data_IF_870367459406
#
_entry.id   IF_870367459406
#
_cell.length_a   1.000
_cell.length_b   1.000
_cell.length_c   1.000
_cell.angle_alpha   90.00
_cell.angle_beta   90.00
_cell.angle_gamma   90.00
#
_symmetry.space_group_name_H-M   'P 1'
#
loop_
_entity.id
_entity.type
_entity.pdbx_description
1 polymer ?
#
# COMPACT_ATOMS: atom_id res chain seq x y z
N UNK A 1 6.75 -5.30 19.75
CA UNK A 1 6.77 -3.87 19.42
C UNK A 1 8.10 -3.19 20.25
N UNK A 2 8.66 -2.19 19.45
CA UNK A 2 10.05 -2.19 19.38
C UNK A 2 11.03 -3.06 18.44
N UNK A 3 10.99 -2.95 17.09
CA UNK A 3 12.36 -3.34 16.64
C UNK A 3 13.59 -2.15 17.43
N UNK A 4 14.39 -3.23 17.81
CA UNK A 4 15.59 -2.85 18.43
C UNK A 4 16.42 -1.98 17.76
N UNK A 5 16.17 -0.87 17.04
CA UNK A 5 16.86 -0.01 16.29
C UNK A 5 16.82 1.12 17.63
N UNK A 6 17.74 2.02 17.91
CA UNK A 6 17.59 2.93 18.35
C UNK A 6 16.68 3.80 17.87
N UNK A 7 15.42 4.57 18.43
CA UNK A 7 14.29 5.14 17.95
C UNK A 7 14.66 6.46 16.70
N UNK A 8 16.00 6.60 16.91
CA UNK A 8 16.08 8.07 15.53
C UNK A 8 16.35 7.11 14.20
N UNK A 9 17.21 5.61 14.73
CA UNK A 9 17.43 5.09 13.73
C UNK A 9 16.25 4.61 12.79
N UNK A 10 15.11 3.85 13.62
CA UNK A 10 14.19 3.46 13.19
C UNK A 10 13.08 4.42 12.59
N UNK A 11 13.19 5.70 13.32
CA UNK A 11 12.30 6.97 12.47
C UNK A 11 13.07 7.27 11.30
N UNK A 12 14.72 7.21 10.99
CA UNK A 12 15.25 7.45 10.17
C UNK A 12 15.33 6.75 8.60
N UNK A 13 14.85 5.21 8.97
CA UNK A 13 14.71 4.16 7.97
C UNK A 13 13.47 4.21 7.73
N UNK A 14 12.36 5.11 8.25
CA UNK A 14 10.89 5.14 7.58
C UNK A 14 10.99 6.27 7.18
N UNK A 15 11.40 7.27 7.03
CA UNK A 15 12.17 8.64 6.00
C UNK A 15 12.93 7.95 5.29
N UNK A 16 13.54 7.10 4.85
CA UNK A 16 14.30 6.89 3.99
C UNK A 16 13.36 5.88 2.90
N UNK A 17 12.96 4.92 3.43
CA UNK A 17 11.66 4.06 2.80
C UNK A 17 10.30 5.00 2.16
N UNK A 18 10.26 5.86 2.55
CA UNK A 18 8.95 6.77 2.29
C UNK A 18 9.94 7.65 1.26
N UNK A 19 11.14 8.11 1.12
CA UNK A 19 11.69 8.98 0.12
C UNK A 19 11.73 8.11 -0.97
N UNK A 20 12.38 6.94 -0.49
CA UNK A 20 12.88 6.14 -1.50
C UNK A 20 11.37 5.60 -2.24
N UNK A 21 10.58 5.24 -2.02
CA UNK A 21 9.04 5.25 -2.45
C UNK A 21 8.40 6.28 -3.57
N UNK A 22 8.52 7.26 -3.13
CA UNK A 22 8.18 8.57 -3.62
C UNK A 22 9.21 8.84 -4.64
N UNK A 23 10.38 8.73 -4.77
CA UNK A 23 11.47 9.45 -5.30
C UNK A 23 11.09 7.70 -6.69
N UNK A 24 10.91 7.12 -6.82
CA UNK A 24 10.99 5.75 -7.74
C UNK A 24 9.85 5.91 -8.41
N UNK A 25 8.57 6.34 -7.49
CA UNK A 25 7.26 7.03 -8.15
C UNK A 25 7.25 7.87 -9.21
N UNK A 26 8.51 9.08 -9.21
CA UNK A 26 8.26 10.27 -9.79
C UNK A 26 9.52 10.45 -10.85
N UNK A 27 10.65 9.31 -10.19
CA UNK A 27 11.95 9.57 -11.14
C UNK A 27 11.70 8.81 -12.26
N UNK A 28 10.95 9.18 -13.28
CA UNK A 28 10.93 8.35 -14.65
C UNK A 28 9.70 9.20 -15.57
N UNK A 29 9.85 8.97 -16.96
CA UNK A 29 9.33 9.30 -17.79
C UNK A 29 8.81 10.82 -18.04
N UNK A 30 10.16 11.47 -18.47
CA UNK A 30 10.12 12.65 -18.92
C UNK A 30 9.75 12.89 -20.40
N UNK A 31 8.98 13.72 -20.21
CA UNK A 31 8.22 14.20 -22.15
C UNK A 31 7.03 13.52 -22.37
N UNK A 32 6.15 12.86 -21.63
CA UNK A 32 4.79 12.40 -21.78
C UNK A 32 3.84 13.48 -20.80
N UNK A 33 3.17 14.04 -21.58
CA UNK A 33 2.52 15.03 -21.06
C UNK A 33 0.86 14.30 -20.50
N UNK A 34 0.27 13.35 -20.43
CA UNK A 34 -0.11 12.77 -20.33
C UNK A 34 -0.65 11.43 -19.18
N UNK A 35 -0.87 11.48 -17.60
CA UNK A 35 -0.67 10.82 -16.64
C UNK A 35 -1.19 9.35 -17.36
N UNK A 36 -1.97 9.43 -17.89
CA UNK A 36 -3.33 8.57 -18.53
C UNK A 36 -2.88 7.27 -19.42
N UNK A 37 -1.54 7.61 -20.09
CA UNK A 37 -0.86 6.98 -21.37
C UNK A 37 -0.48 5.51 -20.84
N UNK A 38 -1.31 4.75 -21.23
CA UNK A 38 -0.90 3.34 -21.00
C UNK A 38 0.91 2.80 -20.75
N UNK A 39 1.49 4.00 -21.27
CA UNK A 39 2.88 3.52 -20.83
C UNK A 39 3.54 3.93 -19.38
N UNK A 40 2.84 4.95 -19.48
CA UNK A 40 3.42 5.88 -17.85
C UNK A 40 2.55 5.45 -16.75
N UNK A 41 1.85 4.69 -17.20
CA UNK A 41 1.04 3.23 -15.97
C UNK A 41 1.28 2.06 -15.95
N UNK A 42 2.22 1.59 -16.95
CA UNK A 42 3.02 0.50 -16.88
C UNK A 42 4.06 0.61 -16.33
N UNK A 43 4.86 1.59 -16.92
CA UNK A 43 6.29 2.10 -16.16
C UNK A 43 6.16 2.22 -14.77
N UNK A 44 5.20 3.00 -14.07
CA UNK A 44 4.61 3.15 -12.65
C UNK A 44 4.57 1.78 -12.22
N UNK A 45 3.98 0.65 -12.49
CA UNK A 45 3.96 -0.43 -11.68
C UNK A 45 5.18 -1.19 -11.93
N UNK A 46 6.23 -1.03 -12.75
CA UNK A 46 7.32 -1.66 -12.65
C UNK A 46 7.97 -1.46 -11.49
N UNK A 47 8.06 -0.13 -11.71
CA UNK A 47 8.87 0.94 -10.55
C UNK A 47 8.24 1.02 -8.89
N UNK A 48 7.00 1.01 -8.95
CA UNK A 48 6.21 0.56 -7.80
C UNK A 48 6.93 -0.37 -6.79
N UNK A 49 6.77 -1.46 -8.05
CA UNK A 49 6.84 -3.06 -7.69
C UNK A 49 8.16 -2.90 -7.23
N UNK A 50 9.51 -2.65 -7.64
CA UNK A 50 10.32 -2.87 -7.71
C UNK A 50 11.16 -2.09 -6.30
N UNK A 51 10.23 -0.87 -6.08
CA UNK A 51 10.11 0.28 -4.63
C UNK A 51 9.70 -0.58 -3.57
N UNK A 52 8.70 -1.70 -3.68
CA UNK A 52 8.18 -2.31 -2.69
C UNK A 52 8.92 -2.89 -2.36
N UNK A 53 9.46 -3.69 -3.44
CA UNK A 53 10.22 -5.27 -2.96
C UNK A 53 11.82 -4.63 -2.67
N UNK A 54 12.30 -3.53 -2.93
CA UNK A 54 13.74 -3.12 -2.22
C UNK A 54 13.01 -2.64 -0.97
N UNK A 55 12.03 -1.97 -0.51
CA UNK A 55 12.13 -1.29 0.74
C UNK A 55 11.46 -2.67 1.89
N UNK A 56 11.01 -3.51 1.02
CA UNK A 56 10.63 -5.06 1.78
C UNK A 56 11.85 -5.57 2.18
N UNK A 57 13.42 -5.34 1.08
CA UNK A 57 14.43 -6.11 1.52
C UNK A 57 15.07 -5.46 2.13
N UNK A 58 15.38 -4.15 2.22
CA UNK A 58 15.75 -2.98 3.19
C UNK A 58 15.25 -3.63 4.67
N UNK A 59 13.76 -3.55 4.83
CA UNK A 59 13.37 -3.79 6.49
C UNK A 59 13.74 -5.62 6.76
N UNK A 60 13.88 -6.36 6.18
CA UNK A 60 14.28 -7.63 5.95
C UNK A 60 15.80 -7.65 6.19
N UNK A 61 17.01 -6.78 5.99
CA UNK A 61 18.21 -7.02 6.01
C UNK A 61 18.22 -6.19 7.72
N UNK A 62 17.42 -5.12 8.14
CA UNK A 62 17.51 -4.51 9.42
C UNK A 62 16.92 -5.27 10.62
N UNK A 63 16.40 -6.31 9.80
CA UNK A 63 15.71 -7.26 10.98
C UNK A 63 15.99 -8.19 10.79
N UNK A 64 17.40 -8.44 10.42
CA UNK A 64 17.97 -10.07 10.46
C UNK A 64 18.98 -10.54 12.12
N UNK A 65 18.58 -11.49 12.62
CA UNK A 65 18.63 -12.02 13.43
C UNK A 65 20.30 -11.74 13.62
N UNK A 66 21.32 -11.84 12.79
CA UNK A 66 22.77 -11.30 12.87
C UNK A 66 23.09 -10.13 13.53
N UNK A 67 22.20 -9.27 12.62
CA UNK A 67 22.45 -7.58 13.43
C UNK A 67 21.40 -7.76 14.54
N UNK A 68 20.76 -8.10 15.38
CA UNK A 68 19.79 -7.83 16.40
C UNK A 68 20.76 -9.05 17.54
N UNK A 69 21.75 -9.63 17.43
CA UNK A 69 22.31 -10.01 18.84
C UNK A 69 23.21 -9.02 19.36
N UNK A 70 23.29 -8.05 18.93
CA UNK A 70 24.57 -6.86 20.17
C UNK A 70 23.03 -6.06 20.68
N UNK A 71 22.09 -6.22 20.85
CA UNK A 71 21.31 -5.35 21.69
C UNK A 71 20.04 -6.76 22.27
N UNK A 72 19.85 -6.98 23.39
CA UNK A 72 19.37 -8.04 24.19
C UNK A 72 17.91 -8.29 24.22
N UNK A 73 17.49 -7.62 22.96
CA UNK A 73 15.97 -7.49 22.30
C UNK A 73 15.75 -8.67 21.57
N UNK A 74 14.60 -9.80 22.12
CA UNK A 74 14.38 -10.82 21.19
C UNK A 74 13.09 -10.26 20.04
N UNK A 75 13.00 -10.55 18.86
CA UNK A 75 12.18 -10.08 18.02
C UNK A 75 10.58 -11.06 18.26
N UNK A 76 9.80 -10.58 19.28
CA UNK A 76 8.51 -11.21 19.34
C UNK A 76 7.42 -11.75 18.28
N UNK A 77 7.71 -11.39 17.05
CA UNK A 77 6.67 -11.99 16.13
C UNK A 77 7.75 -11.99 14.95
N UNK A 78 7.65 -13.12 14.11
CA UNK A 78 8.00 -13.48 12.70
C UNK A 78 7.35 -12.27 11.64
N UNK A 79 7.89 -11.31 10.79
CA UNK A 79 8.38 -10.73 9.87
C UNK A 79 6.77 -10.71 9.14
N UNK A 80 6.39 -11.64 8.63
CA UNK A 80 5.60 -11.97 8.06
C UNK A 80 3.62 -11.57 8.89
N UNK A 81 3.98 -11.63 10.33
CA UNK A 81 2.98 -11.38 11.18
C UNK A 81 2.55 -9.87 11.56
N UNK A 82 3.79 -9.13 10.82
CA UNK A 82 3.83 -7.42 10.28
C UNK A 82 3.18 -6.79 9.51
N UNK A 83 3.44 -7.81 8.66
CA UNK A 83 2.37 -7.65 7.08
C UNK A 83 1.04 -7.35 7.36
N UNK A 84 0.29 -8.72 8.89
CA UNK A 84 -1.00 -9.08 8.68
C UNK A 84 -1.19 -9.94 8.10
N UNK A 85 -0.44 -10.95 7.36
CA UNK A 85 -0.79 -12.02 6.38
C UNK A 85 -0.95 -13.11 6.84
N UNK A 86 -0.20 -13.28 8.57
CA UNK A 86 -0.26 -14.45 9.30
C UNK A 86 0.15 -13.81 10.65
N UNK A 87 -0.97 -14.10 11.72
CA UNK A 87 -1.37 -13.39 12.55
C UNK A 87 -1.27 -14.99 13.18
N UNK A 88 -0.23 -15.14 14.39
CA UNK A 88 0.09 -16.07 15.19
C UNK A 88 -0.63 -17.48 15.40
N UNK A 89 -1.80 -17.62 14.74
CA UNK A 89 -2.85 -18.77 15.20
C UNK A 89 -3.82 -18.47 13.71
N UNK A 90 -3.70 -19.67 13.30
CA UNK A 90 -4.67 -20.22 12.05
C UNK A 90 -6.28 -19.79 12.10
N UNK A 91 -6.07 -18.36 13.07
CA UNK A 91 -7.84 -18.07 13.34
C UNK A 91 -8.11 -17.17 11.68
N UNK A 92 -8.92 -18.04 11.53
CA UNK A 92 -9.78 -16.77 10.63
C UNK A 92 -10.61 -15.44 10.77
N UNK A 93 -10.90 -15.46 12.02
CA UNK A 93 -11.31 -14.36 12.75
C UNK A 93 -10.43 -13.01 12.50
N UNK A 94 -9.09 -13.77 13.22
CA UNK A 94 -7.85 -12.94 12.77
C UNK A 94 -7.35 -12.11 11.36
N UNK A 95 -7.88 -12.67 10.79
CA UNK A 95 -7.63 -12.55 9.31
C UNK A 95 -9.17 -11.53 8.69
N UNK A 96 -10.64 -11.96 8.75
CA UNK A 96 -11.00 -11.61 8.85
C UNK A 96 -11.37 -10.13 9.45
N UNK A 97 -10.85 -9.96 10.81
CA UNK A 97 -11.04 -8.34 11.80
C UNK A 97 -10.18 -7.74 11.36
N UNK A 98 -8.78 -8.26 10.31
CA UNK A 98 -7.84 -7.35 10.32
C UNK A 98 -7.99 -6.91 8.66
N UNK A 99 -9.17 -7.52 8.07
CA UNK A 99 -9.84 -7.18 6.99
C UNK A 99 -11.32 -5.76 6.86
N UNK A 100 -11.99 -6.45 7.88
CA UNK A 100 -13.28 -5.77 8.10
C UNK A 100 -13.13 -4.95 8.53
N UNK A 101 -12.44 -4.74 9.67
CA UNK A 101 -12.11 -3.48 10.48
C UNK A 101 -11.48 -2.24 9.74
N UNK A 102 -10.70 -2.08 9.10
CA UNK A 102 -10.39 -1.10 8.40
C UNK A 102 -11.38 -0.45 7.08
N UNK A 103 -11.91 -1.85 6.53
CA UNK A 103 -13.36 -1.77 5.61
C UNK A 103 -14.63 -1.02 6.15
N UNK A 104 -15.09 -1.28 7.74
CA UNK A 104 -15.87 -0.70 8.24
C UNK A 104 -15.69 0.90 8.81
N UNK A 105 -14.16 1.01 8.96
CA UNK A 105 -14.14 2.61 9.87
C UNK A 105 -13.87 3.27 8.01
N UNK A 106 -13.42 3.10 6.72
CA UNK A 106 -13.18 3.41 5.08
C UNK A 106 -14.85 4.09 5.34
N UNK A 107 -15.86 2.57 5.20
CA UNK A 107 -17.08 2.88 4.89
C UNK A 107 -17.86 3.95 5.78
N UNK A 108 -17.32 3.84 7.26
CA UNK A 108 -18.08 5.12 8.48
C UNK A 108 -17.71 6.08 8.16
N UNK A 109 -16.45 6.83 7.35
CA UNK A 109 -15.85 7.83 7.29
C UNK A 109 -16.41 7.96 5.56
N UNK A 110 -16.67 7.70 5.09
CA UNK A 110 -17.51 7.96 3.92
C UNK A 110 -18.72 7.69 3.52
N UNK A 111 -19.45 7.61 5.05
CA UNK A 111 -20.84 6.95 4.57
C UNK A 111 -21.52 7.52 4.13
N UNK A 112 -21.82 9.49 4.66
CA UNK A 112 -22.70 10.40 3.65
C UNK A 112 -22.26 10.76 2.39
N UNK A 113 -20.87 10.78 1.66
CA UNK A 113 -20.85 10.02 0.22
C UNK A 113 -21.56 9.08 -0.43
N UNK A 114 -21.41 7.96 0.37
CA UNK A 114 -21.86 6.55 -0.10
C UNK A 114 -22.88 6.81 -0.21
N UNK A 115 -24.15 7.29 0.96
CA UNK A 115 -25.45 7.17 0.78
C UNK A 115 -26.19 8.58 0.02
N UNK A 116 -25.31 9.70 0.15
CA UNK A 116 -26.01 10.60 -1.31
C UNK A 116 -25.33 9.82 -2.88
N UNK A 117 -24.51 9.56 -3.12
CA UNK A 117 -24.46 8.67 -3.98
C UNK A 117 -25.35 7.26 -4.49
N UNK A 118 -25.64 6.81 -3.74
CA UNK A 118 -27.04 5.66 -3.27
C UNK A 118 -28.14 6.67 -3.76
N UNK A 119 -28.44 7.53 -3.00
CA UNK A 119 -29.75 8.46 -3.78
C UNK A 119 -29.24 9.33 -5.12
N UNK A 120 -28.06 9.50 -5.65
CA UNK A 120 -28.00 9.86 -7.00
C UNK A 120 -27.96 9.20 -7.90
N UNK A 121 -28.07 7.82 -7.78
CA UNK A 121 -27.36 6.81 -8.99
C UNK A 121 -29.13 6.33 -8.87
N UNK A 122 -30.20 6.76 -8.00
CA UNK A 122 -31.55 6.56 -8.06
C UNK A 122 -32.31 7.40 -9.79
N UNK A 123 -31.73 8.48 -9.90
CA UNK A 123 -32.44 9.48 -10.23
C UNK A 123 -31.35 9.20 -11.72
N UNK A 124 -30.50 9.05 -11.93
CA UNK A 124 -29.28 8.16 -13.06
C UNK A 124 -28.90 7.23 -13.18
N UNK A 125 -29.43 6.29 -13.75
CA UNK A 125 -28.91 4.95 -14.05
C UNK A 125 -28.43 5.46 -15.21
N UNK A 126 -27.68 5.98 -15.53
CA UNK A 126 -26.49 5.99 -16.46
C UNK A 126 -24.87 6.89 -16.12
N UNK A 127 -24.80 6.98 -15.11
CA UNK A 127 -23.50 7.54 -14.79
C UNK A 127 -22.87 5.70 -13.73
N UNK A 128 -22.09 5.11 -14.98
CA UNK A 128 -21.23 3.74 -14.47
C UNK A 128 -20.27 4.47 -13.57
N UNK A 129 -19.67 3.78 -12.32
CA UNK A 129 -18.12 3.67 -11.54
C UNK A 129 -16.96 4.11 -12.47
N UNK A 130 -17.51 3.57 -14.18
CA UNK A 130 -16.40 4.26 -15.54
C UNK A 130 -16.38 5.56 -15.44
N UNK A 131 -15.32 5.49 -16.03
CA UNK A 131 -15.15 6.97 -17.33
C UNK A 131 -15.91 6.19 -18.10
N UNK A 132 -16.93 7.19 -18.66
CA UNK A 132 -17.30 7.26 -19.97
C UNK A 132 -16.76 7.78 -21.66
N UNK A 133 -14.86 7.38 -21.02
CA UNK A 133 -14.15 8.04 -22.06
C UNK A 133 -14.50 6.71 -22.89
N UNK A 134 -14.35 7.57 -24.31
CA UNK A 134 -14.58 6.56 -25.95
C UNK A 134 -12.69 6.30 -25.91
N UNK A 135 -12.13 5.39 -25.03
CA UNK A 135 -11.00 4.87 -24.90
C UNK A 135 -11.24 3.75 -25.30
N UNK A 136 -9.76 3.04 -25.50
CA UNK A 136 -9.66 1.68 -26.03
C UNK A 136 -10.00 1.02 -24.45
N UNK A 137 -11.33 -0.21 -24.58
CA UNK A 137 -11.21 -0.96 -23.56
C UNK A 137 -10.16 -1.84 -22.90
N UNK A 138 -8.92 -1.58 -23.16
CA UNK A 138 -7.25 -2.19 -22.51
C UNK A 138 -6.95 -0.75 -22.07
N UNK A 139 -7.47 0.67 -22.39
CA UNK A 139 -6.94 1.31 -21.32
C UNK A 139 -7.39 2.04 -20.51
N UNK A 140 -8.81 1.98 -20.02
CA UNK A 140 -9.97 1.75 -19.07
C UNK A 140 -9.74 0.69 -17.88
N UNK A 141 -9.63 -0.72 -18.25
CA UNK A 141 -8.91 -1.68 -17.60
C UNK A 141 -8.02 -1.12 -16.37
N UNK A 142 -6.79 -0.61 -17.71
CA UNK A 142 -5.44 -0.60 -16.71
C UNK A 142 -5.98 0.87 -15.80
N UNK A 143 -6.71 1.59 -16.33
CA UNK A 143 -6.87 2.83 -15.04
C UNK A 143 -7.76 2.26 -13.89
N UNK A 144 -8.42 1.50 -14.00
CA UNK A 144 -9.26 0.79 -13.60
C UNK A 144 -8.68 -0.28 -12.44
N UNK A 145 -7.60 -0.83 -12.70
CA UNK A 145 -6.96 -1.98 -12.38
C UNK A 145 -6.00 -0.69 -11.21
N UNK A 146 -5.08 0.28 -11.76
CA UNK A 146 -4.69 1.10 -11.09
C UNK A 146 -5.25 1.91 -9.86
N UNK A 147 -6.33 2.36 -10.20
CA UNK A 147 -7.34 2.68 -8.90
C UNK A 147 -8.18 1.97 -8.04
N UNK A 148 -8.33 1.02 -8.75
CA UNK A 148 -9.10 0.05 -7.74
C UNK A 148 -8.54 -1.02 -6.47
N UNK A 149 -7.34 -1.31 -7.19
CA UNK A 149 -6.17 -2.68 -6.94
C UNK A 149 -4.89 -2.14 -6.32
N UNK A 150 -4.05 -1.35 -7.60
CA UNK A 150 -2.84 -1.48 -7.52
C UNK A 150 -2.37 -0.23 -6.71
N UNK A 151 -2.92 1.01 -6.83
CA UNK A 151 -3.13 2.16 -5.70
C UNK A 151 -3.13 1.91 -4.63
N UNK A 152 -4.30 1.36 -3.88
CA UNK A 152 -4.22 0.48 -2.49
C UNK A 152 -3.37 -0.42 -1.73
N UNK A 153 -2.80 -1.04 -2.57
CA UNK A 153 -2.46 -2.24 -2.47
C UNK A 153 -1.02 -2.20 -2.18
N UNK A 154 -0.53 -1.09 -3.38
CA UNK A 154 1.02 -0.17 -2.88
C UNK A 154 1.20 0.59 -1.73
N UNK A 155 -0.28 1.23 -1.33
CA UNK A 155 -0.15 2.20 -0.36
C UNK A 155 -0.36 1.85 0.90
N UNK A 156 -0.75 0.77 1.27
CA UNK A 156 -0.96 -0.23 2.47
C UNK A 156 0.58 -0.71 2.65
N UNK A 157 1.10 -1.95 1.13
CA UNK A 157 2.34 -2.00 1.71
C UNK A 157 3.48 -1.38 1.91
N UNK A 158 3.16 -0.24 1.48
CA UNK A 158 4.02 0.90 2.00
C UNK A 158 4.18 1.17 3.28
N UNK A 159 3.12 1.85 3.60
CA UNK A 159 3.04 1.89 5.07
C UNK A 159 3.17 0.72 6.09
N UNK A 160 3.07 -0.61 5.94
CA UNK A 160 3.14 -1.36 6.60
C UNK A 160 4.89 -1.59 6.65
N UNK A 161 5.92 -1.04 5.37
CA UNK A 161 6.73 -1.36 5.68
C UNK A 161 7.20 0.11 6.37
N UNK A 162 6.84 0.74 6.50
CA UNK A 162 6.97 2.34 7.09
C UNK A 162 7.19 2.61 8.67
N UNK A 163 6.10 1.94 9.17
CA UNK A 163 5.61 1.56 10.27
C UNK A 163 6.13 0.38 10.81
N UNK A 164 6.07 -0.79 10.67
CA UNK A 164 7.60 -1.77 10.51
C UNK A 164 8.45 -1.47 12.39
N UNK A 165 9.20 -0.78 11.31
CA UNK A 165 10.29 -0.29 11.95
C UNK A 165 9.90 0.57 13.73
N UNK A 166 8.65 1.21 13.66
CA UNK A 166 8.69 2.57 14.65
C UNK A 166 7.39 1.62 15.50
N UNK A 167 6.76 0.78 15.05
CA UNK A 167 5.96 -0.28 16.58
C UNK A 167 6.89 -1.21 17.20
#
# INVERSE_FOLDING_TARGET
>A
MLLCLAAPLAVALSCFIGFLFVALLYVGVQGIPDRDDPRVIKDRFVRISAASLLAALIVACATSPRLQQVDHCRPSAPALQWFGIWSSTNDLIGVATASLAPLALTTMLFFGPLVQGWFDRSSNLSAPLLPQTQEEPGVVRLMQARNLIIGPVAEEWTFRLIYGPVL
#
